data_IF_312222171699
#
_entry.id   IF_312222171699
#
_cell.length_a   1.000
_cell.length_b   1.000
_cell.length_c   1.000
_cell.angle_alpha   90.00
_cell.angle_beta   90.00
_cell.angle_gamma   90.00
#
_symmetry.space_group_name_H-M   'P 1'
#
loop_
_entity.id
_entity.type
_entity.pdbx_description
1 polymer ?
#
# COMPACT_ATOMS: atom_id res chain seq x y z
N UNK A 1 14.08 20.88 -4.77
CA UNK A 1 12.63 20.88 -3.81
C UNK A 1 12.79 19.45 -3.36
N UNK A 2 13.07 19.92 -2.01
CA UNK A 2 13.31 18.14 -1.32
C UNK A 2 11.94 17.77 -0.98
N UNK A 3 11.61 16.46 -1.39
CA UNK A 3 10.34 15.94 -1.45
C UNK A 3 10.74 15.56 0.27
N UNK A 4 9.86 16.10 0.89
CA UNK A 4 9.60 15.78 2.59
C UNK A 4 8.58 14.40 2.07
N UNK A 5 8.83 13.25 1.75
CA UNK A 5 7.96 12.43 2.37
C UNK A 5 7.80 11.81 4.15
N UNK A 6 6.55 12.04 4.15
CA UNK A 6 6.36 12.57 5.57
C UNK A 6 4.56 12.12 5.77
N UNK A 7 4.15 11.43 6.81
CA UNK A 7 3.32 10.81 7.33
C UNK A 7 2.89 11.38 9.02
N UNK A 8 1.79 12.20 8.74
CA UNK A 8 0.91 12.23 10.31
C UNK A 8 0.39 11.74 10.88
N UNK A 9 0.18 10.75 12.21
CA UNK A 9 -0.61 9.93 12.87
C UNK A 9 -0.76 10.22 13.93
N UNK A 10 -2.15 10.70 14.11
CA UNK A 10 -2.72 11.40 15.98
C UNK A 10 -3.19 10.13 16.28
N UNK A 11 -2.64 9.65 17.68
CA UNK A 11 -3.30 9.08 18.60
C UNK A 11 -3.91 9.69 19.46
N UNK A 12 -5.11 9.35 19.99
CA UNK A 12 -5.28 10.69 21.39
C UNK A 12 -4.78 12.37 21.32
N UNK A 13 -4.15 12.55 22.28
CA UNK A 13 -3.50 13.77 22.45
C UNK A 13 -1.90 13.82 21.76
N UNK A 14 -1.33 12.68 21.05
CA UNK A 14 -0.26 12.17 20.41
C UNK A 14 -0.26 11.84 19.14
N UNK A 15 0.81 12.89 18.57
CA UNK A 15 1.06 12.86 17.03
C UNK A 15 2.57 12.46 16.59
N UNK A 16 2.43 11.55 16.03
CA UNK A 16 3.35 10.95 15.42
C UNK A 16 3.91 11.10 14.20
N UNK A 17 4.90 11.95 13.67
CA UNK A 17 5.51 12.41 12.46
C UNK A 17 6.58 11.61 12.60
N UNK A 18 6.39 10.81 11.24
CA UNK A 18 7.63 10.05 10.71
C UNK A 18 8.04 10.31 9.28
N UNK A 19 8.82 10.52 8.99
CA UNK A 19 9.31 10.89 7.51
C UNK A 19 11.05 10.45 7.25
N UNK A 20 11.33 10.87 6.22
CA UNK A 20 12.42 10.02 5.60
C UNK A 20 13.11 11.42 5.65
N UNK A 21 14.65 11.34 5.96
CA UNK A 21 15.73 12.35 5.31
C UNK A 21 16.88 11.08 5.16
N UNK A 22 17.61 11.48 4.08
CA UNK A 22 18.24 10.67 3.01
C UNK A 22 17.71 9.21 3.20
N UNK A 23 18.35 8.51 3.55
CA UNK A 23 18.44 6.79 3.06
C UNK A 23 18.05 6.77 5.09
N UNK A 24 17.44 7.34 5.88
CA UNK A 24 16.63 7.68 7.04
C UNK A 24 15.73 7.51 7.40
N UNK A 25 14.71 7.10 8.54
CA UNK A 25 13.38 7.21 8.69
C UNK A 25 13.80 7.53 10.10
N UNK A 26 12.90 8.43 10.28
CA UNK A 26 13.14 9.51 11.56
C UNK A 26 11.53 9.87 12.14
N UNK A 27 11.27 9.37 13.09
CA UNK A 27 9.68 9.52 14.02
C UNK A 27 10.21 10.78 15.14
N UNK A 28 8.93 11.51 14.87
CA UNK A 28 8.88 12.52 15.99
C UNK A 28 7.59 12.33 17.14
N UNK A 29 7.53 12.33 18.14
CA UNK A 29 6.57 12.43 18.86
C UNK A 29 6.64 13.63 19.11
N UNK A 30 5.02 14.03 19.21
CA UNK A 30 4.65 15.80 19.42
C UNK A 30 3.20 14.98 21.03
N UNK A 31 3.39 15.67 22.29
CA UNK A 31 2.35 15.92 22.86
C UNK A 31 2.52 17.30 23.06
N UNK A 32 1.06 17.75 22.75
CA UNK A 32 0.32 19.62 23.45
C UNK A 32 1.42 19.90 22.45
N UNK A 33 1.61 19.89 21.50
CA UNK A 33 2.28 20.86 20.23
C UNK A 33 4.30 20.39 20.54
N UNK A 34 4.51 19.97 21.76
CA UNK A 34 6.01 19.59 21.74
C UNK A 34 6.28 18.81 21.64
N UNK A 35 7.88 18.28 20.81
CA UNK A 35 8.66 17.35 20.69
C UNK A 35 9.12 16.78 21.87
N UNK A 36 8.31 15.71 21.74
CA UNK A 36 8.94 14.69 23.31
C UNK A 36 9.59 13.50 22.97
N UNK A 37 9.66 13.00 21.72
CA UNK A 37 10.76 11.91 21.54
C UNK A 37 11.10 12.04 19.89
N UNK A 38 12.29 11.14 19.96
CA UNK A 38 12.88 12.17 18.18
C UNK A 38 13.82 10.56 18.55
N UNK A 39 13.68 9.68 17.00
CA UNK A 39 14.55 8.58 16.91
C UNK A 39 14.59 8.33 15.49
N UNK A 40 15.83 8.27 15.04
CA UNK A 40 16.18 6.92 13.74
C UNK A 40 15.69 5.95 13.64
N UNK A 41 14.76 5.57 13.65
CA UNK A 41 14.14 3.85 13.17
C UNK A 41 14.73 2.98 12.19
N UNK A 42 15.00 3.59 10.83
CA UNK A 42 15.76 2.72 10.02
C UNK A 42 16.64 3.38 9.03
N UNK A 43 17.72 2.53 8.19
CA UNK A 43 18.90 3.53 8.17
C UNK A 43 19.25 3.22 6.61
N UNK A 44 18.41 2.29 6.11
CA UNK A 44 18.41 1.58 4.71
C UNK A 44 16.90 1.93 3.42
N UNK A 45 16.28 2.94 4.07
CA UNK A 45 14.93 3.51 3.52
C UNK A 45 15.64 3.94 2.11
N UNK A 46 15.31 3.58 1.16
CA UNK A 46 15.28 4.16 -0.45
C UNK A 46 13.99 5.26 -0.95
N UNK A 47 13.17 4.48 -0.50
CA UNK A 47 11.53 5.23 0.09
C UNK A 47 10.60 4.76 0.55
N UNK A 48 10.24 5.73 1.31
CA UNK A 48 8.86 5.77 2.28
C UNK A 48 7.73 6.04 1.91
N UNK A 49 7.21 4.59 1.59
CA UNK A 49 5.96 4.12 1.11
C UNK A 49 4.64 4.42 2.27
N UNK A 50 4.49 4.06 2.97
CA UNK A 50 3.26 4.32 3.55
C UNK A 50 3.15 4.56 5.10
N UNK A 51 2.48 4.51 6.25
CA UNK A 51 2.45 4.64 7.32
C UNK A 51 1.07 4.49 7.73
N UNK A 52 0.78 3.19 8.96
CA UNK A 52 -0.11 2.50 8.91
C UNK A 52 -0.50 2.58 10.68
N UNK A 53 -1.26 3.02 11.07
CA UNK A 53 -1.82 2.74 12.67
C UNK A 53 -2.34 1.36 12.60
N UNK A 54 -1.91 0.69 13.72
CA UNK A 54 -2.34 -0.73 13.78
C UNK A 54 -3.42 -0.65 15.03
N UNK A 55 -4.15 -2.03 15.38
CA UNK A 55 -5.43 -1.79 16.27
C UNK A 55 -4.63 -1.79 17.69
N UNK A 56 -3.62 -2.67 17.73
CA UNK A 56 -2.51 -2.97 18.86
C UNK A 56 -1.72 -1.54 19.00
N UNK A 57 -1.94 -0.40 18.74
CA UNK A 57 -1.00 1.18 18.51
C UNK A 57 0.03 0.58 18.14
N UNK A 58 0.33 -0.17 17.10
CA UNK A 58 1.89 0.00 16.49
C UNK A 58 1.91 0.81 15.28
N UNK A 59 2.51 1.09 15.03
CA UNK A 59 3.61 1.61 13.27
C UNK A 59 3.38 0.73 12.51
N UNK A 60 2.68 0.33 11.32
CA UNK A 60 2.88 -0.77 10.38
C UNK A 60 3.98 0.33 9.69
N UNK A 61 5.28 0.44 9.25
CA UNK A 61 6.18 1.60 8.05
C UNK A 61 6.53 0.67 7.46
N UNK A 62 6.14 1.16 5.77
CA UNK A 62 5.86 0.44 4.89
C UNK A 62 6.80 1.10 3.94
N UNK A 63 8.03 0.49 3.48
CA UNK A 63 9.03 1.15 3.10
C UNK A 63 9.99 0.28 1.81
N UNK A 64 10.71 0.94 0.82
CA UNK A 64 11.66 0.05 -0.23
C UNK A 64 13.07 0.80 0.34
N UNK A 65 13.55 -0.55 0.67
CA UNK A 65 14.79 -0.58 0.87
C UNK A 65 16.19 -0.66 0.14
N UNK A 66 17.44 -0.15 0.15
CA UNK A 66 18.32 0.33 -1.07
C UNK A 66 18.75 -0.87 -1.68
N UNK A 67 18.15 -2.15 -1.39
CA UNK A 67 18.11 -3.67 -2.08
C UNK A 67 16.84 -3.66 -3.16
N UNK A 68 16.12 -2.41 -2.99
CA UNK A 68 14.97 -2.42 -4.05
C UNK A 68 13.36 -3.78 -3.78
N UNK A 69 13.89 -4.04 -2.30
CA UNK A 69 12.53 -4.92 -1.33
C UNK A 69 11.85 -3.79 -0.89
N UNK A 70 10.47 -4.44 -0.86
CA UNK A 70 9.08 -3.83 -0.01
C UNK A 70 8.88 -4.63 1.22
N UNK A 71 9.44 -3.51 2.03
CA UNK A 71 9.67 -3.70 3.37
C UNK A 71 8.19 -3.57 4.59
N UNK A 72 8.04 -4.21 5.54
CA UNK A 72 6.74 -3.93 6.10
C UNK A 72 8.01 -4.06 7.92
N UNK A 73 8.08 -2.81 8.62
CA UNK A 73 8.59 -2.42 10.22
C UNK A 73 7.60 -2.75 10.68
N UNK A 74 7.48 -2.84 12.10
CA UNK A 74 6.34 -2.91 12.97
C UNK A 74 7.37 -2.26 14.16
N UNK A 75 6.72 -0.93 14.18
CA UNK A 75 7.24 -0.22 15.83
C UNK A 75 6.21 0.50 16.69
N UNK A 76 6.89 -0.24 17.36
CA UNK A 76 5.65 0.00 18.92
C UNK A 76 6.60 -0.09 20.11
N UNK A 77 6.18 0.92 21.21
CA UNK A 77 7.01 0.77 22.51
C UNK A 77 8.48 0.87 22.51
N UNK A 78 8.30 1.83 21.35
CA UNK A 78 10.02 2.95 21.10
C UNK A 78 11.33 1.87 20.29
N UNK A 79 10.45 0.55 20.53
CA UNK A 79 11.43 -0.38 19.20
C UNK A 79 10.55 -0.82 17.70
N UNK A 80 11.74 -1.51 17.13
CA UNK A 80 11.46 -2.19 16.35
C UNK A 80 11.06 -3.67 16.67
N UNK A 81 9.63 -4.13 16.37
CA UNK A 81 9.18 -5.46 17.50
C UNK A 81 9.87 -6.32 15.90
N UNK A 82 9.27 -6.19 14.81
CA UNK A 82 9.56 -7.07 14.09
C UNK A 82 9.67 -6.23 12.08
N UNK A 83 10.38 -7.08 11.47
CA UNK A 83 10.48 -6.54 10.18
C UNK A 83 10.34 -7.96 9.22
N UNK A 84 9.78 -7.66 7.93
CA UNK A 84 9.59 -8.88 6.91
C UNK A 84 9.35 -8.20 5.79
N UNK A 85 10.08 -9.24 4.89
CA UNK A 85 9.75 -8.61 3.19
C UNK A 85 8.35 -8.92 2.96
N UNK A 86 8.29 -7.67 1.84
CA UNK A 86 6.59 -7.78 1.55
C UNK A 86 6.55 -8.72 -0.01
N UNK A 87 7.56 -8.02 -0.39
CA UNK A 87 8.02 -8.53 -2.04
C UNK A 87 9.69 -8.64 -2.43
N UNK A 88 9.65 -9.24 -3.52
CA UNK A 88 11.06 -9.04 -3.97
C UNK A 88 11.00 -8.52 -5.23
N UNK A 89 11.88 -7.88 -5.75
CA UNK A 89 12.25 -7.51 -7.62
C UNK A 89 11.75 -6.25 -8.15
N UNK A 90 11.85 -6.22 -9.40
CA UNK A 90 11.44 -5.32 -10.02
C UNK A 90 10.06 -4.54 -10.07
N UNK A 91 9.97 -3.69 -8.92
CA UNK A 91 8.63 -3.22 -8.91
C UNK A 91 8.73 -1.34 -9.35
N UNK A 92 7.11 -1.11 -9.95
CA UNK A 92 7.19 -0.08 -10.48
C UNK A 92 6.85 0.52 -8.93
N UNK A 93 7.88 1.35 -8.58
CA UNK A 93 7.66 2.00 -6.58
C UNK A 93 6.57 2.88 -6.59
N UNK A 94 6.40 3.65 -7.82
CA UNK A 94 5.20 5.02 -7.83
C UNK A 94 4.04 4.40 -8.29
N UNK A 95 3.52 3.10 -8.16
CA UNK A 95 2.61 2.20 -8.41
C UNK A 95 1.91 1.55 -7.21
N UNK A 96 2.64 1.44 -6.07
CA UNK A 96 2.11 0.56 -4.71
C UNK A 96 1.34 1.38 -4.07
N UNK A 97 -0.35 0.35 -3.86
CA UNK A 97 -0.96 0.95 -3.12
C UNK A 97 -1.29 0.07 -2.23
N UNK A 98 -2.07 0.41 -0.73
CA UNK A 98 -1.62 -0.23 0.23
C UNK A 98 -2.96 0.32 1.22
N UNK A 99 -3.85 -0.47 1.23
CA UNK A 99 -4.82 0.12 2.12
C UNK A 99 -5.63 -0.76 2.98
N UNK A 100 -5.75 -0.33 4.38
CA UNK A 100 -6.32 -1.47 5.70
C UNK A 100 -7.98 -1.74 5.38
N UNK A 101 -8.14 -2.81 5.64
CA UNK A 101 -9.76 -3.12 5.86
C UNK A 101 -9.75 -4.24 6.83
N UNK A 102 -10.97 -4.42 7.62
CA UNK A 102 -11.25 -5.38 8.18
C UNK A 102 -9.36 -6.24 9.07
N UNK A 103 -8.86 -5.14 9.63
CA UNK A 103 -7.75 -5.63 10.21
C UNK A 103 -6.80 -6.38 9.20
N UNK A 104 -6.81 -6.49 8.04
CA UNK A 104 -5.89 -6.92 7.36
C UNK A 104 -5.20 -6.10 5.87
N UNK A 105 -4.23 -5.46 5.80
CA UNK A 105 -3.30 -4.60 4.90
C UNK A 105 -4.06 -5.66 3.58
N UNK A 106 -4.29 -4.95 2.50
CA UNK A 106 -4.22 -5.22 1.20
C UNK A 106 -3.43 -4.51 0.25
N UNK A 107 -2.37 -5.28 -0.14
CA UNK A 107 -1.35 -4.44 -0.98
C UNK A 107 -1.31 -5.16 -2.45
N UNK A 108 -1.16 -4.13 -3.04
CA UNK A 108 -1.50 -3.71 -4.91
C UNK A 108 -0.21 -3.23 -5.57
N UNK A 109 0.56 -4.13 -6.41
CA UNK A 109 1.70 -3.66 -6.49
C UNK A 109 1.74 -4.09 -8.25
N UNK A 110 2.64 -3.66 -9.32
CA UNK A 110 2.61 -3.89 -10.72
C UNK A 110 4.21 -4.65 -10.96
N UNK A 111 4.08 -5.69 -11.55
CA UNK A 111 5.54 -6.54 -11.65
C UNK A 111 5.35 -6.50 -13.28
N UNK A 112 6.77 -6.42 -13.88
CA UNK A 112 6.94 -6.89 -15.40
C UNK A 112 7.09 -8.15 -15.36
N UNK A 113 6.41 -9.23 -16.29
CA UNK A 113 6.26 -10.23 -16.69
C UNK A 113 6.44 -10.19 -18.01
N UNK A 114 7.38 -10.85 -18.44
CA UNK A 114 7.36 -11.03 -20.49
C UNK A 114 7.19 -9.71 -21.16
N UNK A 115 7.59 -8.57 -20.57
CA UNK A 115 7.24 -7.17 -21.31
C UNK A 115 6.03 -6.24 -21.10
N UNK A 116 5.30 -7.16 -20.36
CA UNK A 116 4.08 -6.66 -19.63
C UNK A 116 3.83 -6.59 -18.44
N UNK A 117 2.75 -5.47 -18.29
CA UNK A 117 2.41 -4.72 -16.69
C UNK A 117 1.42 -5.72 -16.21
N UNK A 118 1.83 -6.25 -15.11
CA UNK A 118 0.69 -7.86 -14.45
C UNK A 118 0.75 -7.01 -12.84
N UNK A 119 -1.13 -6.65 -12.88
CA UNK A 119 -1.23 -6.55 -11.27
C UNK A 119 -1.48 -7.81 -10.50
N UNK A 120 -0.51 -7.50 -9.45
CA UNK A 120 -1.03 -8.13 -8.32
C UNK A 120 -0.86 -8.02 -7.18
N UNK A 121 -1.70 -8.56 -6.38
CA UNK A 121 -2.46 -8.52 -5.36
C UNK A 121 -1.72 -9.41 -4.01
N UNK A 122 -1.62 -9.30 -2.57
CA UNK A 122 -1.36 -9.86 -1.59
C UNK A 122 -2.66 -9.38 -0.57
N UNK A 123 -2.67 -9.74 0.83
CA UNK A 123 -2.62 -9.99 1.61
C UNK A 123 -2.28 -9.72 3.20
N UNK A 124 -2.42 -9.41 3.65
CA UNK A 124 -1.80 -9.32 5.72
C UNK A 124 -2.11 -9.58 6.36
N UNK A 125 -2.40 -10.28 7.02
CA UNK A 125 -3.23 -10.25 8.65
C UNK A 125 -3.28 -9.61 9.95
N UNK A 126 -3.05 -9.20 11.02
CA UNK A 126 -2.54 -8.57 11.88
C UNK A 126 -1.75 -10.15 12.52
N UNK A 127 -1.10 -11.24 12.54
CA UNK A 127 -0.26 -12.30 13.11
C UNK A 127 1.01 -11.77 11.59
N UNK A 128 1.13 -11.12 10.64
CA UNK A 128 2.28 -11.01 10.12
C UNK A 128 2.11 -12.38 9.02
N UNK A 129 1.02 -12.87 8.82
CA UNK A 129 0.81 -13.80 7.94
C UNK A 129 0.65 -13.34 6.60
N UNK A 130 1.22 -13.15 5.34
CA UNK A 130 1.19 -13.32 4.01
C UNK A 130 0.14 -14.24 3.44
N UNK A 131 -0.76 -13.86 2.70
CA UNK A 131 -1.23 -14.60 1.77
C UNK A 131 -0.67 -15.24 0.92
N UNK A 132 -0.64 -16.26 -0.49
CA UNK A 132 -0.27 -16.01 -1.62
C UNK A 132 -0.43 -15.03 -2.50
N UNK A 133 0.26 -15.18 -3.72
CA UNK A 133 0.33 -13.77 -4.73
C UNK A 133 -0.85 -13.66 -5.71
N UNK A 134 -1.62 -13.12 -5.26
CA UNK A 134 -2.85 -13.25 -6.41
C UNK A 134 -2.39 -12.90 -8.18
N UNK A 135 -2.37 -12.97 -8.86
CA UNK A 135 -2.15 -11.92 -9.95
C UNK A 135 -3.78 -11.87 -10.68
N UNK A 136 -3.83 -10.75 -10.48
CA UNK A 136 -5.27 -10.20 -10.95
C UNK A 136 -5.94 -9.77 -12.52
N UNK A 137 -4.87 -9.25 -12.77
CA UNK A 137 -4.65 -9.07 -14.69
C UNK A 137 -3.56 -8.03 -15.58
N UNK A 138 -3.59 -8.63 -16.61
CA UNK A 138 -2.58 -7.87 -16.91
C UNK A 138 -3.35 -6.74 -17.83
N UNK A 139 -2.32 -5.05 -17.33
CA UNK A 139 -2.76 -3.97 -17.52
C UNK A 139 -2.08 -3.24 -18.56
N UNK A 140 -2.86 -2.29 -19.26
CA UNK A 140 -2.17 -1.23 -20.19
C UNK A 140 -1.17 -0.87 -20.14
N UNK A 141 0.08 -0.56 -20.84
CA UNK A 141 0.69 -0.15 -20.34
C UNK A 141 0.83 1.32 -20.99
N UNK A 142 2.06 2.19 -20.19
CA UNK A 142 1.91 3.68 -20.48
C UNK A 142 1.28 4.73 -19.96
N UNK A 143 0.17 4.09 -18.58
CA UNK A 143 -0.80 4.71 -17.82
C UNK A 143 0.09 5.38 -16.51
N UNK A 144 -0.09 6.43 -16.48
CA UNK A 144 0.56 7.42 -15.15
C UNK A 144 -0.24 6.88 -14.09
N UNK A 145 -1.78 6.34 -14.12
CA UNK A 145 -2.39 5.89 -12.77
C UNK A 145 -2.69 3.98 -13.43
N UNK A 146 -2.23 3.24 -13.55
CA UNK A 146 -2.61 1.80 -13.99
C UNK A 146 -4.00 1.24 -13.35
N UNK A 147 -3.57 1.77 -12.06
CA UNK A 147 -5.02 1.39 -11.12
C UNK A 147 -5.36 2.33 -10.21
N UNK A 148 -6.37 1.92 -9.54
CA UNK A 148 -7.04 3.35 -8.44
C UNK A 148 -7.58 2.21 -7.40
N UNK A 149 -7.34 1.71 -6.06
CA UNK A 149 -8.02 1.48 -5.10
C UNK A 149 -9.08 2.04 -4.33
N UNK A 150 -9.84 1.61 -4.08
CA UNK A 150 -10.93 2.80 -3.31
C UNK A 150 -11.40 1.10 -2.14
N UNK A 151 -12.32 2.02 -1.39
CA UNK A 151 -12.85 1.29 -0.23
C UNK A 151 -14.14 2.17 0.08
N UNK A 152 -14.97 1.95 0.21
CA UNK A 152 -16.47 2.66 -0.09
C UNK A 152 -17.56 1.65 0.89
N UNK A 153 -18.31 2.02 2.29
CA UNK A 153 -18.65 1.18 2.75
C UNK A 153 -18.54 -0.24 3.07
N UNK A 154 -17.38 -0.23 3.93
CA UNK A 154 -16.55 -1.47 4.56
C UNK A 154 -16.12 -2.61 2.83
N UNK A 155 -16.55 -2.09 1.45
CA UNK A 155 -16.26 -2.98 0.42
C UNK A 155 -14.81 -2.29 -0.13
N UNK A 156 -14.09 -3.42 -0.44
CA UNK A 156 -12.96 -3.01 -1.24
C UNK A 156 -12.87 -3.25 -2.46
N UNK A 157 -12.43 -2.07 -3.32
CA UNK A 157 -12.54 -2.38 -4.91
C UNK A 157 -11.94 -1.96 -5.83
N UNK A 158 -11.07 -2.32 -6.92
CA UNK A 158 -10.31 -2.01 -7.79
C UNK A 158 -10.77 -1.69 -9.08
N UNK A 159 -10.62 -0.51 -10.00
CA UNK A 159 -10.08 -0.02 -11.51
C UNK A 159 -9.24 0.05 -12.07
N UNK A 160 -9.26 -0.09 -13.14
CA UNK A 160 -7.95 -0.50 -14.24
C UNK A 160 -8.33 -0.50 -15.61
N UNK A 161 -7.36 -0.20 -16.42
CA UNK A 161 -7.50 -0.04 -17.54
C UNK A 161 -6.71 -1.83 -17.72
N UNK A 162 -7.47 -3.17 -18.47
CA UNK A 162 -7.45 -4.12 -18.71
C UNK A 162 -6.55 -4.14 -20.16
N UNK A 163 -5.66 -4.56 -20.69
CA UNK A 163 -4.75 -5.25 -21.98
C UNK A 163 -5.80 -6.01 -22.23
N UNK A 164 -6.02 -5.60 -23.66
CA UNK A 164 -6.82 -6.73 -24.59
C UNK A 164 -6.68 -6.16 -26.12
N UNK A 165 -7.36 -6.96 -27.03
CA UNK A 165 -7.38 -6.68 -28.14
C UNK A 165 -7.93 -5.21 -28.33
N UNK A 166 -9.17 -4.94 -28.05
CA UNK A 166 -9.52 -3.29 -27.13
C UNK A 166 -9.44 -3.60 -25.50
N UNK A 167 -8.60 -2.24 -25.74
CA UNK A 167 -8.72 -1.97 -24.41
C UNK A 167 -9.49 -1.80 -23.02
N UNK A 168 -10.15 -2.19 -22.01
CA UNK A 168 -11.44 -2.08 -21.25
C UNK A 168 -10.99 -1.42 -19.98
N UNK A 169 -11.57 -0.24 -19.74
CA UNK A 169 -12.26 0.24 -18.19
C UNK A 169 -12.90 -0.76 -17.74
N UNK A 170 -12.88 -0.71 -16.13
CA UNK A 170 -13.33 -1.71 -15.38
C UNK A 170 -13.24 -1.80 -14.03
N UNK A 171 -13.39 -2.85 -13.49
CA UNK A 171 -13.15 -2.93 -12.03
C UNK A 171 -13.57 -4.40 -11.57
N UNK A 172 -13.28 -4.64 -10.40
CA UNK A 172 -13.20 -5.43 -9.39
C UNK A 172 -13.60 -5.19 -8.10
N UNK A 173 -14.37 -6.55 -7.39
CA UNK A 173 -14.95 -6.16 -6.11
C UNK A 173 -14.42 -7.37 -5.20
N UNK A 174 -14.52 -6.91 -3.92
CA UNK A 174 -13.42 -7.82 -3.13
C UNK A 174 -14.90 -8.34 -2.35
N UNK A 175 -14.85 -9.54 -2.33
CA UNK A 175 -15.97 -10.51 -1.90
C UNK A 175 -15.65 -10.63 -0.82
N UNK A 176 -15.54 -10.25 0.46
CA UNK A 176 -15.02 -10.75 1.71
C UNK A 176 -16.03 -12.21 2.08
N UNK A 177 -17.07 -12.39 1.85
CA UNK A 177 -16.94 -13.70 2.33
C UNK A 177 -16.53 -14.96 1.83
N UNK A 178 -16.01 -14.49 0.85
CA UNK A 178 -15.55 -15.87 -0.07
C UNK A 178 -14.27 -15.69 -0.24
N UNK A 179 -14.02 -14.76 0.34
CA UNK A 179 -12.25 -13.92 0.02
C UNK A 179 -11.30 -13.86 -1.24
N UNK A 180 -12.20 -13.64 -2.28
CA UNK A 180 -11.47 -13.68 -3.69
C UNK A 180 -11.96 -12.89 -4.35
N UNK A 181 -11.94 -12.05 -5.49
CA UNK A 181 -11.81 -11.39 -6.51
C UNK A 181 -13.79 -11.37 -7.14
N UNK A 182 -14.25 -10.65 -7.32
CA UNK A 182 -15.23 -10.83 -8.84
C UNK A 182 -14.80 -11.01 -9.99
N UNK A 183 -15.55 -11.52 -11.04
CA UNK A 183 -14.97 -11.24 -12.17
C UNK A 183 -14.78 -9.84 -12.39
N UNK A 184 -14.08 -9.70 -13.13
CA UNK A 184 -13.88 -8.15 -14.24
C UNK A 184 -15.14 -7.72 -14.58
N UNK A 185 -15.43 -6.58 -14.51
CA UNK A 185 -16.43 -5.71 -14.57
C UNK A 185 -16.61 -4.77 -15.71
N UNK A 186 -17.32 -4.38 -16.45
CA UNK A 186 -16.33 -3.44 -17.83
C UNK A 186 -16.97 -2.29 -17.55
N UNK A 187 -16.84 -1.44 -17.61
CA UNK A 187 -17.16 -0.17 -17.42
C UNK A 187 -17.86 0.43 -19.15
N UNK A 188 -19.17 0.35 -18.99
CA UNK A 188 -19.31 0.61 -20.51
C UNK A 188 -19.68 1.95 -20.79
N UNK A 189 -19.28 2.73 -21.53
CA UNK A 189 -18.96 4.21 -21.81
C UNK A 189 -19.98 4.54 -22.55
N UNK A 190 -21.37 3.33 -22.65
CA UNK A 190 -22.65 3.94 -23.36
C UNK A 190 -23.56 3.49 -22.18
N UNK A 191 -23.19 3.27 -21.60
CA UNK A 191 -24.57 3.37 -20.16
C UNK A 191 -24.70 4.76 -19.38
N UNK A 192 -25.31 5.91 -20.32
CA UNK A 192 -26.19 6.88 -19.96
C UNK A 192 -27.96 6.00 -19.53
N UNK A 193 -27.38 5.31 -18.58
CA UNK A 193 -29.25 5.09 -17.97
C UNK A 193 -28.42 4.71 -16.35
N UNK A 194 -28.55 5.68 -15.44
CA UNK A 194 -28.53 5.79 -14.17
C UNK A 194 -29.78 6.47 -13.79
N UNK A 195 -31.09 5.62 -13.79
CA UNK A 195 -32.38 6.11 -13.23
C UNK A 195 -32.22 6.02 -11.79
#
# INVERSE_FOLDING_TARGET
MYDLEGFCIKQEEKINYIHKVNDEVIINEYINHKLTFEQTILNDCKLLKNVILNLDKGLYIIYINLKEQLILTVFKDNKIQNSMILTKGLLEYNKIQIVSLNNMLNIFYIKKFNKRNVLCFRRLNNNLIMSTEITMDILEENLDVPYIVNIKDGILSIAYVKAAKLNYVGYRLFINAEDKWSEFIILDANSNEIE
#
